data_IF_325275513351
#
_entry.id   IF_325275513351
#
_cell.length_a   1.000
_cell.length_b   1.000
_cell.length_c   1.000
_cell.angle_alpha   90.00
_cell.angle_beta   90.00
_cell.angle_gamma   90.00
#
_symmetry.space_group_name_H-M   'P 1'
#
loop_
_entity.id
_entity.type
_entity.pdbx_description
1 polymer ?
#
# COMPACT_ATOMS: atom_id res chain seq x y z
N UNK A 1 4.57 -8.41 25.11
CA UNK A 1 4.96 -7.22 25.06
C UNK A 1 5.25 -6.48 26.04
N UNK A 2 6.10 -5.57 26.76
CA UNK A 2 6.60 -5.38 28.72
C UNK A 2 5.48 -4.18 28.21
N UNK A 3 5.21 -3.42 29.36
CA UNK A 3 4.03 -2.74 29.56
C UNK A 3 5.02 -1.66 29.99
N UNK A 4 4.99 -0.39 29.49
CA UNK A 4 6.00 0.70 29.63
C UNK A 4 4.86 1.72 30.69
N UNK A 5 5.44 2.55 31.63
CA UNK A 5 4.57 3.63 32.20
C UNK A 5 5.09 4.90 31.56
N UNK A 6 4.32 5.78 30.91
CA UNK A 6 4.79 7.19 30.82
C UNK A 6 4.24 8.58 30.92
N UNK A 7 4.29 9.83 31.32
CA UNK A 7 3.58 10.55 31.33
C UNK A 7 3.52 12.05 30.26
N UNK A 8 3.03 12.45 29.91
CA UNK A 8 2.22 12.88 29.11
C UNK A 8 3.32 14.18 28.99
N UNK A 9 4.20 14.20 27.91
CA UNK A 9 5.38 15.35 27.61
C UNK A 9 5.51 16.33 26.37
N UNK A 10 4.17 16.04 25.76
CA UNK A 10 4.22 16.29 24.17
C UNK A 10 2.61 17.07 24.39
N UNK A 11 2.45 18.43 23.87
CA UNK A 11 0.71 18.72 23.76
C UNK A 11 1.00 19.67 22.30
N UNK A 12 -0.14 19.70 21.98
CA UNK A 12 -0.79 20.65 20.40
C UNK A 12 -0.98 22.02 20.76
N UNK A 13 -0.73 22.85 19.91
CA UNK A 13 -1.72 23.75 19.89
C UNK A 13 -2.49 24.44 20.68
N UNK A 14 -3.67 23.43 20.24
CA UNK A 14 -4.69 23.70 21.13
C UNK A 14 -4.46 23.08 23.36
N UNK A 15 -3.23 22.80 23.40
CA UNK A 15 -3.68 21.81 24.63
C UNK A 15 -3.87 20.78 25.21
N UNK A 16 -3.68 19.90 23.69
CA UNK A 16 -4.31 18.93 23.64
C UNK A 16 -3.33 17.85 24.04
N UNK A 17 -3.22 16.71 25.05
CA UNK A 17 -2.31 15.87 25.22
C UNK A 17 -1.59 14.95 23.77
N UNK A 18 -0.57 14.54 23.32
CA UNK A 18 0.22 14.17 22.33
C UNK A 18 0.45 12.37 23.29
N UNK A 19 0.23 11.47 22.44
CA UNK A 19 0.49 10.50 23.39
C UNK A 19 1.40 9.52 21.97
N UNK A 20 2.46 9.78 22.35
CA UNK A 20 3.72 8.82 21.46
C UNK A 20 3.83 7.78 21.71
N UNK A 21 4.02 6.64 21.00
CA UNK A 21 4.35 5.61 21.00
C UNK A 21 5.15 4.82 19.56
N UNK A 22 5.64 3.52 19.99
CA UNK A 22 6.36 2.97 18.52
C UNK A 22 4.88 2.18 18.10
N UNK A 23 5.05 1.36 17.11
CA UNK A 23 4.05 0.43 16.38
C UNK A 23 4.76 -1.01 17.53
N UNK A 24 3.57 -1.85 18.19
CA UNK A 24 3.75 -3.08 18.40
C UNK A 24 4.63 -2.84 20.28
N UNK A 25 4.01 -1.78 20.59
CA UNK A 25 4.19 -1.14 22.08
C UNK A 25 2.63 -1.32 22.93
N UNK A 26 3.05 -1.65 24.23
CA UNK A 26 2.06 -1.62 25.34
C UNK A 26 2.07 -0.60 26.22
N UNK A 27 1.36 0.48 26.28
CA UNK A 27 2.48 1.86 26.82
C UNK A 27 0.73 2.37 28.20
N UNK A 28 1.11 2.76 28.92
CA UNK A 28 0.05 3.66 30.13
C UNK A 28 0.92 4.82 30.22
N UNK A 29 -0.05 5.43 29.87
CA UNK A 29 -0.04 7.48 30.91
C UNK A 29 -0.39 7.29 31.75
N UNK A 30 -0.29 7.75 32.76
CA UNK A 30 -0.46 8.42 33.96
C UNK A 30 -0.94 10.04 33.91
N UNK A 31 -2.05 10.19 34.46
CA UNK A 31 -3.22 11.40 34.15
C UNK A 31 -4.48 11.26 34.15
N UNK A 32 -5.08 12.49 34.53
CA UNK A 32 -6.74 12.27 34.82
C UNK A 32 -7.68 12.73 33.53
N UNK A 33 -6.48 13.18 32.69
CA UNK A 33 -7.94 13.61 31.49
C UNK A 33 -7.76 13.23 30.21
N UNK A 34 -7.86 11.92 29.97
CA UNK A 34 -7.99 11.18 29.09
C UNK A 34 -9.53 10.41 29.11
N UNK A 35 -10.15 10.82 28.46
CA UNK A 35 -11.48 10.34 28.23
C UNK A 35 -11.95 9.81 26.76
N UNK A 36 -12.59 8.93 26.44
CA UNK A 36 -13.40 8.79 25.18
C UNK A 36 -14.91 8.87 25.01
N UNK A 37 -15.00 10.04 24.08
CA UNK A 37 -16.32 10.42 23.84
C UNK A 37 -17.46 9.02 23.45
N UNK A 38 -19.15 9.00 23.57
CA UNK A 38 -19.79 7.97 23.09
C UNK A 38 -19.55 7.78 21.74
N UNK A 39 -19.44 9.11 21.37
CA UNK A 39 -19.42 9.32 20.00
C UNK A 39 -17.85 9.09 19.13
N UNK A 40 -17.12 8.40 20.33
CA UNK A 40 -15.84 8.51 19.84
C UNK A 40 -15.75 6.44 19.76
N UNK A 41 -16.60 6.20 20.12
CA UNK A 41 -16.54 4.52 20.67
C UNK A 41 -16.40 3.76 19.43
N UNK A 42 -17.50 4.07 18.44
CA UNK A 42 -17.23 3.41 17.46
C UNK A 42 -15.69 3.21 16.37
N UNK A 43 -15.31 4.21 16.87
CA UNK A 43 -13.67 4.78 16.37
C UNK A 43 -12.70 3.86 17.16
N UNK A 44 -13.07 3.26 18.53
CA UNK A 44 -12.36 2.67 19.39
C UNK A 44 -12.13 1.23 18.46
N UNK A 45 -13.06 0.79 18.71
CA UNK A 45 -14.31 -0.48 18.07
C UNK A 45 -12.80 -0.93 16.85
N UNK A 46 -12.83 0.09 15.80
CA UNK A 46 -12.65 -0.12 14.81
C UNK A 46 -11.01 -0.21 14.45
N UNK A 47 -10.69 0.70 15.58
CA UNK A 47 -8.91 0.77 15.63
C UNK A 47 -8.41 -0.56 15.82
N UNK A 48 -9.19 -1.12 17.17
CA UNK A 48 -9.19 -2.55 17.51
C UNK A 48 -8.80 -3.58 16.29
N UNK A 49 -10.67 -3.80 15.71
CA UNK A 49 -10.62 -4.67 14.48
C UNK A 49 -9.71 -4.66 13.16
N UNK A 50 -9.22 -3.23 12.73
CA UNK A 50 -8.78 -3.24 11.35
C UNK A 50 -7.18 -2.64 11.81
N UNK A 51 -6.85 -2.06 12.91
CA UNK A 51 -5.37 -1.71 13.17
C UNK A 51 -4.88 -2.56 14.21
N UNK A 52 -5.69 -3.52 14.80
CA UNK A 52 -4.97 -3.73 16.22
C UNK A 52 -4.61 -3.15 17.22
N UNK A 53 -5.29 -1.90 17.16
CA UNK A 53 -5.11 -0.62 18.02
C UNK A 53 -6.13 -0.52 19.51
N UNK A 54 -5.57 -0.88 20.34
CA UNK A 54 -6.61 -1.48 21.82
C UNK A 54 -6.23 -0.02 22.88
N UNK A 55 -7.09 0.28 23.48
CA UNK A 55 -7.08 2.05 23.78
C UNK A 55 -8.36 1.69 24.96
N UNK A 56 -7.75 1.69 26.24
CA UNK A 56 -8.61 1.29 28.03
C UNK A 56 -8.11 2.60 28.38
N UNK A 57 -9.44 3.28 28.92
CA UNK A 57 -9.16 4.50 29.75
C UNK A 57 -9.51 3.88 31.25
N UNK A 58 -8.74 4.81 31.90
CA UNK A 58 -9.54 4.02 33.39
C UNK A 58 -9.48 5.69 33.81
N UNK A 59 -10.39 5.92 35.17
CA UNK A 59 -9.93 7.11 35.84
C UNK A 59 -8.65 8.35 35.93
N UNK A 60 -7.90 7.58 35.76
CA UNK A 60 -6.17 8.22 36.23
C UNK A 60 -5.35 7.83 35.36
N UNK A 61 -5.80 7.06 34.16
CA UNK A 61 -4.53 6.51 33.64
C UNK A 61 -5.41 6.50 31.83
N UNK A 62 -4.37 6.30 31.03
CA UNK A 62 -4.96 5.39 29.22
C UNK A 62 -3.53 4.31 28.73
N UNK A 63 -4.24 3.29 28.68
CA UNK A 63 -3.05 2.19 27.92
C UNK A 63 -3.84 1.90 26.83
N UNK A 64 -2.58 2.37 25.76
CA UNK A 64 -2.78 1.77 24.37
C UNK A 64 -2.07 0.82 23.67
N UNK A 65 -2.56 -0.29 23.48
CA UNK A 65 -1.07 -1.27 22.84
C UNK A 65 -1.44 -1.08 21.12
N UNK A 66 -0.99 -1.50 20.88
CA UNK A 66 -0.61 -1.11 18.94
C UNK A 66 0.20 -2.68 18.57
N UNK A 67 -0.75 -2.33 17.21
CA UNK A 67 0.03 -3.82 16.38
C UNK A 67 0.95 -2.89 15.68
N UNK A 68 1.36 -3.27 14.31
CA UNK A 68 2.10 -3.32 13.20
C UNK A 68 1.77 -2.44 12.19
N UNK A 69 1.14 -1.06 12.40
CA UNK A 69 0.26 0.12 12.23
C UNK A 69 0.91 1.42 12.61
N UNK A 70 1.28 2.18 11.88
CA UNK A 70 1.68 3.72 11.95
C UNK A 70 0.79 4.66 11.29
N UNK A 71 0.62 5.56 11.96
CA UNK A 71 -0.21 6.92 12.01
C UNK A 71 -0.54 7.49 12.72
N UNK A 72 -1.45 8.59 13.10
CA UNK A 72 -2.25 9.01 13.78
C UNK A 72 -3.50 9.42 14.13
N UNK A 73 -4.47 9.17 14.92
CA UNK A 73 -5.48 9.44 15.12
C UNK A 73 -5.88 10.16 16.37
N UNK A 74 -6.60 11.83 16.10
CA UNK A 74 -6.98 12.76 16.80
C UNK A 74 -8.46 12.47 17.71
N UNK A 75 -8.34 12.04 18.94
CA UNK A 75 -9.35 12.26 19.66
C UNK A 75 -9.73 13.80 20.14
N UNK A 76 -11.43 13.87 20.50
CA UNK A 76 -11.38 15.25 21.05
C UNK A 76 -10.70 15.92 22.27
N UNK A 77 -10.29 14.89 23.21
CA UNK A 77 -9.82 14.46 24.49
C UNK A 77 -7.62 14.32 24.02
N UNK A 78 -7.29 13.73 23.18
CA UNK A 78 -5.59 13.46 23.26
C UNK A 78 -5.61 12.94 21.94
N UNK A 79 -4.56 13.23 20.75
CA UNK A 79 -3.94 12.71 19.93
C UNK A 79 -3.00 11.35 19.79
N UNK A 80 -3.22 10.65 19.45
CA UNK A 80 -2.42 9.70 19.44
C UNK A 80 -2.09 9.44 18.45
N UNK A 81 -0.33 9.08 18.42
CA UNK A 81 0.41 9.43 17.21
C UNK A 81 1.09 8.17 17.29
N UNK A 82 1.08 6.94 16.72
CA UNK A 82 2.15 5.87 16.37
C UNK A 82 3.02 6.23 15.55
N UNK A 83 4.27 5.48 15.70
CA UNK A 83 5.40 5.56 14.88
C UNK A 83 6.32 4.64 14.35
N UNK A 84 6.69 4.53 13.88
CA UNK A 84 7.50 2.90 13.62
C UNK A 84 8.34 2.63 14.40
N UNK A 85 8.82 1.30 14.68
CA UNK A 85 9.71 0.71 15.32
C UNK A 85 11.24 0.91 15.27
N UNK A 86 11.35 1.53 13.43
CA UNK A 86 12.94 1.52 13.17
C UNK A 86 12.64 3.05 13.10
N UNK A 87 13.56 3.80 13.52
CA UNK A 87 14.15 4.93 13.66
C UNK A 87 14.23 5.47 12.02
N UNK A 88 15.29 4.14 11.38
CA UNK A 88 15.36 4.70 9.83
C UNK A 88 14.23 4.93 9.12
N UNK A 89 13.44 3.96 9.53
CA UNK A 89 11.95 4.20 8.89
C UNK A 89 11.65 5.75 8.93
N UNK A 90 11.35 6.32 10.36
CA UNK A 90 10.47 7.41 10.48
C UNK A 90 11.29 8.77 10.05
N UNK A 91 12.68 8.05 10.15
CA UNK A 91 13.59 9.67 9.23
C UNK A 91 13.24 9.66 7.41
N UNK A 92 13.28 8.45 7.34
CA UNK A 92 13.52 8.48 5.67
C UNK A 92 11.78 7.97 5.39
N UNK A 93 10.89 8.11 5.86
CA UNK A 93 9.52 7.92 5.90
C UNK A 93 8.51 8.47 4.50
N UNK A 94 9.10 9.77 4.18
CA UNK A 94 9.01 10.51 2.86
C UNK A 94 9.41 9.48 1.82
N UNK A 95 10.40 9.73 1.54
CA UNK A 95 11.39 8.91 0.49
C UNK A 95 11.03 7.57 0.28
N UNK A 96 10.84 6.92 1.43
CA UNK A 96 10.48 5.42 1.41
C UNK A 96 9.13 4.84 0.78
N UNK A 97 8.10 6.36 0.74
CA UNK A 97 6.73 6.30 0.40
C UNK A 97 6.85 6.38 -0.57
N UNK A 98 7.49 7.26 -1.34
CA UNK A 98 7.67 7.65 -2.65
C UNK A 98 8.14 6.87 -3.24
N UNK A 99 9.33 6.23 -3.29
CA UNK A 99 9.77 5.09 -3.92
C UNK A 99 8.84 3.78 -4.05
N UNK A 100 7.89 4.00 -2.80
CA UNK A 100 7.37 1.92 -2.70
C UNK A 100 5.99 2.31 -3.58
N UNK A 101 5.35 3.74 -3.84
CA UNK A 101 4.47 4.14 -4.98
C UNK A 101 4.26 5.10 -6.19
N UNK A 102 5.82 5.14 -6.43
CA UNK A 102 6.06 6.13 -7.79
C UNK A 102 5.52 7.14 -7.99
N UNK A 103 5.38 8.30 -6.34
CA UNK A 103 5.18 9.27 -6.01
C UNK A 103 6.72 9.91 -6.09
N UNK A 104 6.56 11.25 -6.96
CA UNK A 104 7.68 12.36 -7.38
C UNK A 104 8.27 13.06 -5.98
N UNK A 105 9.69 12.53 -5.51
CA UNK A 105 9.94 13.12 -4.11
C UNK A 105 9.74 14.68 -3.58
N UNK A 106 9.74 15.47 -4.56
CA UNK A 106 9.63 17.15 -4.16
C UNK A 106 8.89 17.52 -3.87
N UNK A 107 7.29 16.84 -4.10
CA UNK A 107 6.15 17.15 -4.05
C UNK A 107 5.76 16.69 -2.68
N UNK A 108 6.43 15.82 -2.26
CA UNK A 108 5.96 14.92 -0.71
C UNK A 108 6.97 15.53 0.32
N UNK A 109 8.35 16.04 0.15
CA UNK A 109 9.12 16.89 1.11
C UNK A 109 8.08 17.80 1.33
N UNK A 110 7.91 18.94 1.01
CA UNK A 110 7.25 20.26 0.99
C UNK A 110 5.41 19.96 1.70
N UNK A 111 5.36 18.31 1.50
CA UNK A 111 3.91 18.16 2.18
C UNK A 111 4.08 17.74 3.44
N UNK A 112 5.58 17.20 3.80
CA UNK A 112 5.77 16.72 5.18
C UNK A 112 6.02 18.45 6.43
N UNK A 113 7.07 19.09 5.70
CA UNK A 113 6.97 20.27 6.72
C UNK A 113 5.53 20.90 6.58
N UNK A 114 4.58 20.87 6.17
CA UNK A 114 3.52 20.63 6.01
C UNK A 114 2.78 20.26 7.52
N UNK A 115 2.85 18.70 7.43
CA UNK A 115 2.62 17.74 8.89
C UNK A 115 2.75 17.91 9.85
N UNK A 116 4.69 18.90 9.84
CA UNK A 116 5.25 19.08 11.22
C UNK A 116 4.18 20.59 12.07
N UNK A 117 3.96 21.35 10.90
CA UNK A 117 3.32 22.41 11.42
C UNK A 117 1.98 21.98 12.09
N UNK A 118 1.19 20.88 11.29
CA UNK A 118 -0.09 21.28 11.14
C UNK A 118 -1.02 19.82 12.03
N UNK A 119 0.51 19.05 12.85
CA UNK A 119 -0.31 17.93 13.20
C UNK A 119 -1.47 16.91 12.22
N UNK A 120 -1.33 16.82 10.85
CA UNK A 120 -2.19 16.18 10.04
C UNK A 120 -1.51 15.36 9.18
N UNK A 121 -1.43 13.99 10.05
CA UNK A 121 -0.67 12.91 8.87
C UNK A 121 -1.33 13.16 7.21
N UNK A 122 -1.92 12.98 6.51
CA UNK A 122 -2.83 12.80 5.62
C UNK A 122 -2.97 14.02 4.58
N UNK A 123 -3.06 15.19 5.36
CA UNK A 123 -3.45 16.36 4.80
C UNK A 123 -2.35 16.75 3.79
N UNK A 124 -1.31 16.32 3.87
CA UNK A 124 0.02 16.46 2.76
C UNK A 124 -0.20 15.21 1.78
N UNK A 125 -0.54 14.55 2.04
CA UNK A 125 -0.88 13.34 1.27
C UNK A 125 -2.30 13.69 -0.20
N UNK A 126 -2.99 14.19 0.76
CA UNK A 126 -4.50 15.08 -0.20
C UNK A 126 -3.92 16.35 -1.04
N UNK A 127 -3.11 17.24 -0.52
CA UNK A 127 -2.50 17.99 -1.36
C UNK A 127 -1.51 18.27 -2.51
N UNK A 128 -0.67 16.75 -2.25
CA UNK A 128 0.13 15.96 -3.27
C UNK A 128 -0.70 15.73 -3.96
N UNK A 129 -1.22 14.77 -3.79
CA UNK A 129 -2.88 14.14 -4.92
C UNK A 129 -3.28 15.27 -5.56
N UNK A 130 -3.61 16.37 -4.52
CA UNK A 130 -4.75 17.37 -5.46
C UNK A 130 -4.19 18.47 -6.74
N UNK A 131 -2.75 18.45 -6.63
CA UNK A 131 -1.89 18.72 -6.88
C UNK A 131 -1.34 18.22 -8.21
N UNK A 132 -1.12 17.20 -8.17
CA UNK A 132 -0.55 16.27 -8.80
C UNK A 132 -1.93 15.54 -10.05
N UNK A 133 -3.42 16.10 -9.73
CA UNK A 133 -4.32 16.09 -10.54
C UNK A 133 -4.71 17.00 -10.98
N UNK A 134 -4.45 18.59 -10.76
CA UNK A 134 -4.27 19.87 -11.46
C UNK A 134 -3.39 20.01 -12.27
N UNK A 135 -2.30 19.36 -12.38
CA UNK A 135 -1.10 19.41 -13.35
C UNK A 135 -1.34 18.18 -14.65
N UNK A 136 -2.20 16.99 -14.21
CA UNK A 136 -2.70 16.08 -14.97
C UNK A 136 -3.82 16.73 -16.09
N UNK A 137 -4.87 17.40 -14.93
CA UNK A 137 -6.09 18.26 -16.01
C UNK A 137 -5.59 19.29 -17.31
N UNK A 138 -4.06 20.24 -16.36
CA UNK A 138 -3.83 21.26 -17.22
C UNK A 138 -2.82 20.64 -18.94
N UNK A 139 -2.76 19.65 -19.14
CA UNK A 139 -1.72 18.97 -19.32
C UNK A 139 -2.89 17.79 -20.30
N UNK A 140 -4.05 17.55 -20.12
CA UNK A 140 -5.09 16.86 -20.91
C UNK A 140 -5.61 15.70 -20.06
N UNK A 141 -6.54 15.34 -19.92
CA UNK A 141 -7.16 14.24 -19.22
C UNK A 141 -7.20 13.01 -20.55
N UNK A 142 -6.21 12.02 -20.36
CA UNK A 142 -6.24 10.81 -21.21
C UNK A 142 -7.93 10.22 -21.68
N UNK A 143 -7.65 9.71 -22.77
CA UNK A 143 -8.95 9.92 -23.66
C UNK A 143 -8.83 7.50 -23.80
N UNK A 144 -9.14 7.00 -23.94
CA UNK A 144 -8.84 5.93 -24.76
C UNK A 144 -10.18 5.07 -24.83
N UNK A 145 -10.63 4.23 -26.06
CA UNK A 145 -11.40 3.63 -26.70
C UNK A 145 -12.31 2.42 -25.00
N UNK A 146 -12.98 2.42 -25.05
CA UNK A 146 -14.30 1.84 -23.76
C UNK A 146 -15.23 1.15 -24.33
N UNK A 147 -15.40 -0.26 -24.43
CA UNK A 147 -16.18 -1.08 -24.55
C UNK A 147 -17.77 -0.84 -23.75
N UNK A 148 -19.14 -0.13 -24.50
CA UNK A 148 -20.24 0.28 -24.05
C UNK A 148 -21.23 -0.72 -24.61
N UNK A 149 -21.99 -0.75 -24.02
CA UNK A 149 -22.91 -1.65 -24.04
C UNK A 149 -24.58 -0.92 -24.02
N UNK A 150 -25.34 -0.44 -24.60
CA UNK A 150 -26.54 0.32 -24.66
C UNK A 150 -27.65 0.30 -25.64
N UNK A 151 -28.63 0.43 -25.23
CA UNK A 151 -29.98 0.46 -25.35
C UNK A 151 -30.18 1.43 -26.48
N UNK A 152 -29.85 1.82 -27.54
CA UNK A 152 -29.84 2.83 -28.41
C UNK A 152 -30.92 3.12 -29.83
N UNK A 153 -31.56 4.44 -30.14
CA UNK A 153 -32.48 4.40 -31.38
C UNK A 153 -32.27 4.28 -32.74
N UNK A 154 -30.79 3.83 -32.61
CA UNK A 154 -29.96 3.49 -33.76
C UNK A 154 -29.14 2.51 -33.73
N UNK A 155 -28.72 1.83 -34.58
CA UNK A 155 -27.76 0.60 -34.62
C UNK A 155 -26.43 1.26 -34.68
N UNK A 156 -25.88 1.12 -33.65
CA UNK A 156 -24.09 1.27 -33.58
C UNK A 156 -23.10 0.18 -33.27
N UNK A 157 -22.64 -0.29 -33.94
CA UNK A 157 -21.01 -1.22 -33.43
C UNK A 157 -22.13 -2.54 -34.03
N UNK A 158 -21.96 -3.64 -32.71
CA UNK A 158 -22.26 -4.76 -32.69
C UNK A 158 -23.88 -5.32 -32.19
N UNK A 159 -25.06 -5.73 -32.80
CA UNK A 159 -26.12 -5.93 -31.88
C UNK A 159 -25.67 -6.91 -30.92
N UNK A 160 -26.21 -6.74 -29.80
CA UNK A 160 -26.09 -7.80 -29.00
C UNK A 160 -27.56 -9.02 -28.73
N UNK A 161 -27.37 -9.61 -29.53
CA UNK A 161 -28.94 -10.58 -29.80
C UNK A 161 -29.58 -10.99 -28.96
N UNK A 162 -28.53 -11.63 -27.39
CA UNK A 162 -29.33 -11.92 -26.52
C UNK A 162 -30.17 -11.63 -25.94
N UNK A 163 -29.83 -10.18 -25.88
CA UNK A 163 -30.30 -8.59 -25.06
C UNK A 163 -31.63 -8.18 -25.62
N UNK A 164 -31.01 -8.46 -27.48
CA UNK A 164 -32.21 -7.27 -28.23
C UNK A 164 -33.08 -8.22 -28.06
N UNK A 165 -33.63 -9.90 -28.33
CA UNK A 165 -34.61 -10.35 -27.92
C UNK A 165 -35.60 -9.95 -26.68
N UNK A 166 -34.82 -9.61 -25.56
CA UNK A 166 -35.65 -9.26 -24.72
C UNK A 166 -36.28 -7.83 -24.15
N UNK A 167 -35.37 -7.03 -25.19
CA UNK A 167 -36.19 -5.57 -25.81
C UNK A 167 -37.12 -6.05 -26.49
N UNK A 168 -37.54 -6.84 -27.72
CA UNK A 168 -38.46 -7.14 -28.35
C UNK A 168 -39.71 -7.87 -27.86
N UNK A 169 -39.23 -8.71 -27.02
CA UNK A 169 -40.50 -8.83 -25.94
C UNK A 169 -41.38 -7.79 -25.09
N UNK A 170 -40.06 -7.11 -24.94
CA UNK A 170 -41.02 -6.15 -24.00
C UNK A 170 -41.16 -4.75 -24.98
N UNK A 171 -41.48 -4.60 -26.07
CA UNK A 171 -41.75 -3.96 -27.40
C UNK A 171 -41.43 -2.78 -26.87
N UNK A 172 -39.63 -2.77 -26.41
CA UNK A 172 -38.66 -1.59 -26.79
C UNK A 172 -37.83 -1.23 -27.77
N UNK A 173 -38.60 -0.21 -28.42
CA UNK A 173 -37.63 0.13 -29.82
C UNK A 173 -36.36 0.66 -30.23
N UNK A 174 -35.44 -0.14 -28.86
CA UNK A 174 -34.41 0.23 -29.16
C UNK A 174 -33.78 -0.65 -29.06
N UNK A 175 -32.39 -0.58 -30.03
CA UNK A 175 -31.43 -1.70 -30.91
C UNK A 175 -30.46 -1.59 -29.16
N UNK A 176 -30.14 -3.03 -29.07
CA UNK A 176 -29.15 -3.36 -27.55
C UNK A 176 -27.51 -3.42 -28.62
N UNK A 177 -26.52 -2.43 -28.56
CA UNK A 177 -25.36 -2.46 -29.32
C UNK A 177 -24.38 -2.25 -28.37
N UNK A 178 -23.50 -2.98 -28.72
CA UNK A 178 -22.06 -3.14 -27.89
C UNK A 178 -20.99 -2.32 -29.10
N UNK A 179 -20.68 -1.00 -28.20
CA UNK A 179 -19.40 -0.44 -29.26
C UNK A 179 -18.73 0.11 -28.65
N UNK A 180 -17.37 0.64 -29.47
CA UNK A 180 -15.95 1.31 -28.49
C UNK A 180 -16.54 2.49 -28.85
N UNK A 181 -16.20 3.48 -27.61
CA UNK A 181 -16.43 4.72 -27.60
C UNK A 181 -15.01 5.71 -27.37
N UNK A 182 -14.45 6.25 -28.18
CA UNK A 182 -13.14 7.32 -27.07
C UNK A 182 -14.07 8.11 -26.61
N UNK A 183 -13.51 8.15 -25.36
CA UNK A 183 -13.82 8.73 -24.05
C UNK A 183 -13.12 8.73 -23.43
N UNK A 184 -13.06 9.96 -22.18
CA UNK A 184 -12.36 10.43 -21.14
C UNK A 184 -12.82 9.45 -19.69
N UNK A 185 -14.43 9.29 -19.93
CA UNK A 185 -15.22 8.18 -19.11
C UNK A 185 -14.37 6.76 -19.04
N UNK A 186 -12.87 6.60 -18.64
CA UNK A 186 -12.40 5.49 -18.66
C UNK A 186 -11.73 5.08 -17.01
N UNK A 187 -11.32 4.02 -16.70
CA UNK A 187 -10.83 3.56 -15.25
C UNK A 187 -10.08 4.53 -14.64
N UNK A 188 -8.82 4.80 -15.73
CA UNK A 188 -7.82 5.72 -15.16
C UNK A 188 -8.76 6.95 -14.56
N UNK A 189 -9.16 7.90 -15.15
CA UNK A 189 -9.99 8.78 -14.72
C UNK A 189 -10.95 8.85 -13.39
N UNK A 190 -11.86 7.72 -13.58
CA UNK A 190 -12.90 7.26 -12.82
C UNK A 190 -11.86 6.81 -11.45
N UNK A 191 -10.99 6.56 -11.13
CA UNK A 191 -9.97 6.59 -9.69
C UNK A 191 -10.00 7.85 -9.50
N UNK A 192 -9.37 8.55 -10.04
CA UNK A 192 -8.92 10.00 -10.01
C UNK A 192 -10.00 10.86 -9.02
N UNK A 193 -10.87 10.63 -9.84
CA UNK A 193 -12.56 11.75 -9.65
C UNK A 193 -12.76 10.67 -8.15
N UNK A 194 -12.74 9.53 -8.03
CA UNK A 194 -13.52 8.63 -6.73
C UNK A 194 -12.28 9.17 -5.64
N UNK A 195 -11.51 9.25 -5.77
CA UNK A 195 -10.23 9.48 -4.91
C UNK A 195 -10.47 10.79 -4.27
N UNK A 196 -10.39 11.75 -5.48
CA UNK A 196 -10.84 13.34 -5.24
C UNK A 196 -12.53 13.55 -4.25
N UNK A 197 -13.33 13.01 -4.59
CA UNK A 197 -14.39 12.52 -3.83
C UNK A 197 -14.22 11.92 -2.42
N UNK A 198 -13.50 11.11 -1.89
CA UNK A 198 -12.67 10.39 -0.61
C UNK A 198 -12.24 11.53 -0.20
N UNK A 199 -11.40 12.24 -0.86
CA UNK A 199 -10.51 13.66 -0.17
C UNK A 199 -11.35 14.85 0.54
N UNK A 200 -12.56 14.95 0.18
CA UNK A 200 -13.44 15.55 -0.06
C UNK A 200 -13.89 15.65 1.55
N UNK A 201 -14.07 13.93 2.47
CA UNK A 201 -14.47 14.16 3.68
C UNK A 201 -13.47 13.93 4.75
N UNK A 202 -12.21 13.38 3.82
CA UNK A 202 -11.41 13.14 4.71
C UNK A 202 -10.68 14.56 5.26
N UNK A 203 -10.50 15.77 4.37
CA UNK A 203 -9.92 16.79 4.99
C UNK A 203 -10.82 17.48 5.47
N UNK A 204 -10.21 18.17 6.76
CA UNK A 204 -11.09 19.88 7.87
C UNK A 204 -10.64 20.52 7.26
N UNK A 205 -9.68 21.09 6.58
CA UNK A 205 -9.32 22.35 5.68
C UNK A 205 -9.96 22.79 4.80
N UNK A 206 -10.49 23.62 4.92
CA UNK A 206 -11.77 24.92 4.37
C UNK A 206 -10.56 25.31 2.63
N UNK A 207 -9.35 25.19 2.50
CA UNK A 207 -9.08 25.78 1.56
C UNK A 207 -8.37 24.51 0.65
N UNK A 208 -8.09 23.34 0.86
CA UNK A 208 -8.34 22.60 0.80
C UNK A 208 -9.30 21.93 0.00
N UNK A 209 -10.59 21.49 0.77
CA UNK A 209 -12.10 20.96 0.21
C UNK A 209 -12.19 22.45 -0.82
N UNK A 210 -11.78 23.55 -0.94
CA UNK A 210 -12.41 24.63 -1.98
C UNK A 210 -11.48 24.25 -3.38
N UNK A 211 -9.75 23.83 -2.95
CA UNK A 211 -9.11 23.28 -4.20
C UNK A 211 -9.54 21.99 -5.07
N UNK A 212 -10.28 21.08 -4.16
CA UNK A 212 -10.72 19.77 -4.57
C UNK A 212 -12.13 19.79 -5.29
N UNK A 213 -12.86 20.68 -4.59
CA UNK A 213 -14.32 21.14 -5.36
C UNK A 213 -14.14 21.73 -6.29
N UNK A 214 -12.88 22.55 -6.68
CA UNK A 214 -12.43 23.01 -8.15
C UNK A 214 -12.00 21.71 -9.13
N UNK A 215 -11.46 21.05 -8.55
CA UNK A 215 -11.00 19.23 -9.59
C UNK A 215 -12.15 18.56 -9.97
N UNK A 216 -13.20 18.44 -8.99
CA UNK A 216 -13.78 17.57 -9.21
C UNK A 216 -14.96 18.20 -10.29
N UNK A 217 -15.52 19.48 -10.23
CA UNK A 217 -16.09 20.25 -10.88
C UNK A 217 -15.86 20.16 -12.50
N UNK A 218 -14.26 20.51 -12.59
CA UNK A 218 -13.94 20.11 -13.78
C UNK A 218 -13.97 18.98 -14.62
N UNK A 219 -14.02 17.83 -13.67
CA UNK A 219 -14.15 16.26 -14.43
C UNK A 219 -15.71 16.14 -14.31
N UNK A 220 -16.20 16.77 -13.80
CA UNK A 220 -17.82 16.39 -13.44
C UNK A 220 -18.56 16.20 -14.54
N UNK A 221 -18.25 17.05 -15.76
CA UNK A 221 -19.60 16.74 -16.55
C UNK A 221 -18.50 15.82 -18.04
N UNK A 222 -17.47 15.22 -17.54
CA UNK A 222 -16.38 14.36 -18.20
C UNK A 222 -16.46 12.65 -17.93
N UNK A 223 -16.82 12.33 -16.57
CA UNK A 223 -16.07 11.35 -15.97
C UNK A 223 -17.44 11.04 -14.97
N UNK A 224 -17.93 9.98 -15.09
CA UNK A 224 -18.56 9.53 -14.08
C UNK A 224 -17.86 9.26 -12.71
N UNK A 225 -19.10 8.99 -11.62
CA UNK A 225 -18.48 8.94 -10.36
C UNK A 225 -18.41 7.14 -10.31
N UNK A 226 -17.42 6.35 -10.08
CA UNK A 226 -17.46 5.06 -9.82
C UNK A 226 -17.60 4.58 -8.36
N UNK A 227 -19.24 4.03 -8.18
CA UNK A 227 -19.36 3.77 -6.91
C UNK A 227 -18.63 3.34 -6.08
N UNK A 228 -17.16 2.35 -6.24
CA UNK A 228 -16.09 1.92 -5.46
C UNK A 228 -14.98 1.55 -6.21
N UNK A 229 -14.08 1.76 -5.63
CA UNK A 229 -12.55 2.10 -6.11
C UNK A 229 -11.56 1.08 -5.35
N UNK A 230 -11.62 0.05 -5.54
CA UNK A 230 -10.75 -1.22 -5.25
C UNK A 230 -8.98 -1.25 -5.35
N UNK A 231 -8.49 -2.14 -5.05
CA UNK A 231 -6.79 -2.76 -5.85
C UNK A 231 -7.21 -3.12 -6.94
N UNK A 232 -8.23 -4.07 -6.95
CA UNK A 232 -8.30 -4.25 -8.44
C UNK A 232 -8.52 -4.10 -9.28
N UNK A 233 -8.70 -2.46 -9.05
CA UNK A 233 -9.41 -1.58 -10.14
C UNK A 233 -7.88 -1.22 -10.94
N UNK A 234 -6.67 -0.96 -9.91
CA UNK A 234 -5.44 -0.82 -10.25
C UNK A 234 -4.88 -1.64 -10.60
N UNK A 235 -5.22 -2.89 -10.28
CA UNK A 235 -4.51 -3.81 -10.85
C UNK A 235 -4.77 -4.30 -13.06
N UNK A 236 -6.01 -3.60 -13.08
CA UNK A 236 -6.57 -3.68 -14.37
C UNK A 236 -5.83 -2.39 -15.27
N UNK A 237 -4.92 -1.52 -14.50
CA UNK A 237 -4.53 -0.18 -15.53
C UNK A 237 -3.34 -0.87 -16.09
N UNK A 238 -3.39 -0.53 -16.75
CA UNK A 238 -2.19 -1.06 -18.07
C UNK A 238 -1.60 0.17 -18.31
N UNK A 239 -0.53 0.75 -17.90
CA UNK A 239 0.66 2.07 -17.98
C UNK A 239 1.34 1.59 -19.19
N UNK A 240 1.18 2.69 -20.71
CA UNK A 240 1.50 2.55 -21.82
C UNK A 240 2.16 4.31 -21.72
N UNK A 241 3.14 4.11 -23.02
CA UNK A 241 3.48 5.47 -23.37
C UNK A 241 2.33 6.89 -23.18
N UNK A 242 1.17 6.61 -23.45
CA UNK A 242 -0.15 7.71 -23.44
C UNK A 242 -0.55 7.87 -22.26
N UNK A 243 -0.56 7.18 -21.08
CA UNK A 243 -1.21 7.11 -19.57
C UNK A 243 0.13 7.06 -18.65
N UNK A 244 1.47 6.88 -18.84
CA UNK A 244 2.35 6.93 -17.98
C UNK A 244 2.44 7.89 -17.01
N UNK A 245 1.82 9.38 -17.10
CA UNK A 245 1.89 10.51 -16.51
C UNK A 245 0.52 10.15 -15.54
N UNK A 246 -0.35 9.40 -15.29
CA UNK A 246 -1.33 8.72 -14.29
C UNK A 246 -0.80 7.92 -13.21
N UNK A 247 0.59 7.54 -13.35
CA UNK A 247 1.54 6.66 -12.48
C UNK A 247 1.44 7.50 -11.14
N UNK A 248 1.74 8.79 -10.92
CA UNK A 248 2.17 9.49 -9.85
C UNK A 248 1.23 9.55 -9.06
N UNK A 249 -0.33 10.00 -9.72
CA UNK A 249 -1.27 10.40 -8.98
C UNK A 249 -2.44 9.52 -8.62
N UNK A 250 -2.28 8.12 -9.57
CA UNK A 250 -2.87 6.90 -8.99
C UNK A 250 -2.15 6.29 -7.82
N UNK A 251 -0.18 6.39 -7.55
CA UNK A 251 0.08 5.93 -6.32
C UNK A 251 -0.51 6.58 -5.13
N UNK A 252 -0.72 8.08 -5.53
CA UNK A 252 -0.96 8.43 -4.12
C UNK A 252 -2.73 8.07 -4.13
N UNK A 253 -3.44 8.39 -4.80
CA UNK A 253 -4.70 7.44 -4.87
C UNK A 253 -4.42 6.13 -4.78
N UNK A 254 -3.99 5.47 -4.59
CA UNK A 254 -3.31 3.70 -4.20
C UNK A 254 -3.61 4.28 -2.34
N UNK A 255 -2.63 5.10 -1.95
CA UNK A 255 -2.27 5.35 -0.77
C UNK A 255 -3.46 5.78 0.33
N UNK A 256 -3.82 7.01 -0.88
CA UNK A 256 -5.11 7.65 0.05
C UNK A 256 -6.51 6.26 0.07
N UNK A 257 -6.74 5.39 -0.87
CA UNK A 257 -7.80 4.44 -1.14
C UNK A 257 -7.42 3.34 0.27
N UNK A 258 -6.13 2.95 0.08
CA UNK A 258 -5.99 1.58 0.93
C UNK A 258 -6.05 1.77 2.32
N UNK A 259 -5.84 3.59 3.00
CA UNK A 259 -5.38 3.83 3.83
C UNK A 259 -7.25 4.58 4.91
N UNK A 260 -8.00 4.71 3.72
CA UNK A 260 -9.20 4.85 3.93
C UNK A 260 -9.85 3.53 4.03
N UNK A 261 -9.36 2.09 4.46
CA UNK A 261 -9.92 1.05 4.74
C UNK A 261 -11.12 0.91 6.05
N UNK A 262 -10.95 2.26 6.42
CA UNK A 262 -12.05 2.73 7.53
C UNK A 262 -13.09 3.15 6.72
N UNK A 263 -13.94 2.00 5.83
CA UNK A 263 -14.65 2.77 4.73
C UNK A 263 -16.41 2.88 4.89
N UNK A 264 -17.08 2.84 6.08
CA UNK A 264 -17.81 2.92 6.72
C UNK A 264 -18.43 3.94 7.52
N UNK A 265 -17.48 4.59 8.12
CA UNK A 265 -17.95 5.58 9.01
C UNK A 265 -18.29 7.26 8.64
N UNK A 266 -19.79 6.92 9.37
CA UNK A 266 -20.58 8.14 9.01
C UNK A 266 -19.70 9.94 9.57
N UNK A 267 -18.86 10.33 8.85
CA UNK A 267 -18.11 11.31 9.40
C UNK A 267 -18.65 12.65 9.81
N UNK A 268 -19.84 12.29 9.29
CA UNK A 268 -20.51 13.78 8.75
C UNK A 268 -21.73 14.07 10.62
N UNK A 269 -21.23 13.68 10.98
CA UNK A 269 -21.63 13.47 12.55
C UNK A 269 -21.12 13.54 14.01
N UNK A 270 -19.53 13.58 13.67
CA UNK A 270 -18.63 13.24 14.70
C UNK A 270 -17.58 14.11 14.42
N UNK A 271 -17.12 15.50 15.54
CA UNK A 271 -16.29 16.10 14.88
C UNK A 271 -14.30 15.40 15.17
N UNK A 272 -14.69 14.29 14.98
CA UNK A 272 -12.97 13.43 14.92
C UNK A 272 -12.43 13.13 13.21
N UNK A 273 -11.41 13.67 13.36
CA UNK A 273 -10.84 13.22 12.17
C UNK A 273 -10.68 11.81 11.47
N UNK A 274 -10.82 11.39 10.00
CA UNK A 274 -10.29 10.13 9.73
C UNK A 274 -9.44 9.71 9.96
N UNK A 275 -8.87 7.98 10.77
CA UNK A 275 -8.16 7.64 11.09
C UNK A 275 -7.54 7.47 9.79
N UNK A 276 -5.73 8.00 9.95
CA UNK A 276 -5.12 7.23 8.45
C UNK A 276 -3.73 6.75 9.36
N UNK A 277 -3.79 5.26 9.24
CA UNK A 277 -2.78 4.12 9.32
C UNK A 277 -2.59 3.44 8.33
N UNK A 278 -1.12 2.86 8.47
CA UNK A 278 -0.16 2.36 7.09
C UNK A 278 0.20 1.43 7.95
N UNK A 279 0.33 -0.17 7.29
CA UNK A 279 0.90 -1.86 7.73
C UNK A 279 2.22 -1.36 6.99
N UNK A 280 3.20 -1.03 7.89
CA UNK A 280 4.70 -1.01 7.88
C UNK A 280 5.23 -2.16 7.23
N UNK A 281 4.70 -3.37 7.59
CA UNK A 281 5.12 -4.55 7.26
C UNK A 281 5.03 -4.69 5.26
N UNK A 282 3.85 -3.83 5.07
CA UNK A 282 3.48 -3.91 3.52
C UNK A 282 4.26 -2.66 2.72
N UNK A 283 4.92 -1.88 3.54
CA UNK A 283 5.63 -0.79 3.25
C UNK A 283 7.23 -1.49 2.84
N UNK A 284 7.70 -1.98 3.61
CA UNK A 284 8.78 -3.25 3.48
C UNK A 284 8.69 -4.15 2.53
N UNK A 285 7.70 -5.25 2.67
CA UNK A 285 7.68 -5.78 1.11
C UNK A 285 7.92 -5.08 -0.14
N UNK A 286 7.01 -4.20 -0.23
CA UNK A 286 6.84 -3.48 -1.67
C UNK A 286 8.14 -2.39 -1.53
N UNK A 287 8.84 -2.04 -0.31
CA UNK A 287 9.96 -1.65 -1.19
C UNK A 287 11.10 -2.53 -1.62
N UNK A 288 11.11 -3.59 -0.63
CA UNK A 288 11.74 -5.16 -1.19
C UNK A 288 11.57 -5.44 -2.71
N UNK A 289 10.08 -5.63 -3.04
CA UNK A 289 9.40 -6.40 -4.18
C UNK A 289 9.92 -5.01 -5.72
N UNK A 290 10.05 -3.69 -5.48
CA UNK A 290 10.42 -2.75 -6.06
C UNK A 290 11.83 -2.31 -6.36
N UNK A 291 12.43 -2.55 -5.22
CA UNK A 291 13.82 -2.61 -5.28
C UNK A 291 14.30 -3.48 -6.74
N UNK A 292 14.33 -5.07 -6.06
CA UNK A 292 14.52 -6.17 -7.00
C UNK A 292 13.83 -6.22 -8.42
N UNK A 293 12.81 -5.53 -8.06
CA UNK A 293 11.92 -5.95 -9.93
C UNK A 293 12.67 -4.57 -10.64
N UNK A 294 12.87 -3.02 -10.05
CA UNK A 294 13.87 -2.05 -11.02
C UNK A 294 15.12 -2.29 -11.26
N UNK A 295 15.75 -2.88 -10.12
CA UNK A 295 17.58 -2.72 -10.03
C UNK A 295 18.26 -4.50 -10.24
N UNK A 296 17.32 -5.48 -10.43
CA UNK A 296 18.18 -6.25 -10.63
C UNK A 296 18.56 -6.54 -11.80
N UNK A 297 19.52 -7.77 -12.15
CA UNK A 297 19.79 -7.60 -13.32
C UNK A 297 19.23 -8.10 -14.46
N UNK A 298 19.23 -7.47 -15.43
CA UNK A 298 17.93 -7.65 -16.76
C UNK A 298 17.84 -9.55 -17.34
N UNK A 299 18.94 -9.84 -17.24
CA UNK A 299 18.72 -11.55 -17.08
C UNK A 299 17.86 -12.22 -15.82
N UNK A 300 17.68 -11.55 -14.92
CA UNK A 300 17.07 -12.17 -13.88
C UNK A 300 15.80 -11.62 -13.61
N UNK A 301 14.01 -12.69 -13.79
CA UNK A 301 13.01 -12.40 -13.18
C UNK A 301 12.81 -12.44 -12.10
N UNK A 302 11.99 -11.40 -11.62
CA UNK A 302 11.75 -11.46 -9.82
C UNK A 302 10.32 -11.85 -10.01
N UNK A 303 9.38 -12.91 -9.41
CA UNK A 303 8.35 -13.08 -9.09
C UNK A 303 7.72 -12.07 -8.07
N UNK A 304 6.84 -11.85 -7.81
CA UNK A 304 6.09 -11.24 -7.12
C UNK A 304 5.03 -12.00 -5.95
N UNK A 305 4.79 -11.90 -4.89
CA UNK A 305 3.91 -12.93 -3.95
C UNK A 305 2.59 -12.69 -5.07
N UNK A 306 2.04 -11.04 -5.35
CA UNK A 306 0.78 -10.78 -6.07
C UNK A 306 0.81 -11.41 -7.50
N UNK A 307 0.82 -12.71 -8.21
CA UNK A 307 0.75 -13.44 -9.35
C UNK A 307 -0.23 -12.31 -10.01
N UNK A 308 0.03 -11.95 -11.27
CA UNK A 308 -0.56 -12.18 -12.22
C UNK A 308 -0.81 -12.58 -13.51
N UNK A 309 -1.78 -13.84 -13.34
CA UNK A 309 -1.73 -14.66 -14.89
C UNK A 309 -1.40 -14.06 -16.41
N UNK A 310 -2.06 -12.61 -16.52
CA UNK A 310 -1.38 -12.24 -17.72
C UNK A 310 -0.18 -11.89 -18.19
N UNK A 311 0.45 -11.34 -16.90
CA UNK A 311 2.38 -11.03 -17.32
C UNK A 311 2.73 -11.93 -16.68
N UNK A 312 3.07 -12.33 -16.38
CA UNK A 312 3.50 -14.11 -15.99
C UNK A 312 4.05 -14.91 -17.14
N UNK A 313 5.68 -14.51 -17.60
CA UNK A 313 6.04 -15.63 -18.69
C UNK A 313 5.38 -17.22 -18.66
N UNK A 314 4.64 -17.78 -19.18
CA UNK A 314 4.24 -19.50 -19.42
C UNK A 314 5.42 -19.98 -19.35
N UNK A 315 6.90 -19.85 -19.25
CA UNK A 315 7.75 -20.22 -19.51
C UNK A 315 8.60 -20.58 -17.52
N UNK A 316 7.44 -20.04 -16.78
CA UNK A 316 7.57 -19.81 -15.38
C UNK A 316 7.14 -21.17 -14.35
N UNK A 317 7.92 -21.48 -13.74
CA UNK A 317 7.13 -22.91 -13.05
C UNK A 317 5.59 -22.43 -12.36
N UNK A 318 4.64 -22.69 -12.21
CA UNK A 318 3.42 -22.48 -11.26
C UNK A 318 3.88 -23.12 -10.14
N UNK A 319 3.94 -22.79 -9.21
CA UNK A 319 4.03 -23.62 -7.58
C UNK A 319 2.78 -24.19 -7.62
N UNK A 320 3.32 -25.57 -6.89
CA UNK A 320 1.81 -26.87 -6.76
C UNK A 320 1.07 -25.98 -5.19
N UNK A 321 0.22 -26.01 -5.34
CA UNK A 321 -0.50 -26.51 -4.14
C UNK A 321 0.62 -27.61 -3.25
N UNK A 322 0.20 -26.73 -1.67
CA UNK A 322 0.79 -27.51 -0.88
C UNK A 322 0.60 -28.93 -0.03
N UNK A 323 -1.11 -28.42 -0.19
CA UNK A 323 -2.19 -30.09 0.48
C UNK A 323 -3.15 -29.55 -0.26
N UNK A 324 -3.60 -30.48 -0.68
CA UNK A 324 -5.00 -31.17 -1.48
C UNK A 324 -5.85 -31.97 -0.34
N UNK A 325 -7.10 -31.20 -0.04
CA UNK A 325 -7.79 -31.74 1.18
C UNK A 325 -8.99 -33.08 0.18
N UNK A 326 -8.59 -34.11 -0.16
CA UNK A 326 -9.06 -35.38 -0.79
C UNK A 326 -10.07 -35.75 -0.16
N UNK A 327 -11.09 -35.51 0.22
CA UNK A 327 -11.99 -35.42 1.12
C UNK A 327 -13.48 -34.39 1.61
N UNK A 328 -12.94 -33.05 0.82
CA UNK A 328 -13.79 -32.22 0.50
C UNK A 328 -14.06 -31.96 -0.91
N UNK A 329 -15.69 -31.99 -1.31
CA UNK A 329 -15.34 -31.85 -2.48
C UNK A 329 -14.87 -30.36 -2.95
N UNK A 330 -14.88 -29.19 -2.37
CA UNK A 330 -14.18 -27.98 -2.87
C UNK A 330 -13.15 -28.00 -2.12
N UNK A 331 -11.96 -27.98 -3.14
CA UNK A 331 -10.55 -27.72 -3.14
C UNK A 331 -10.19 -26.67 -2.57
N UNK A 332 -9.44 -26.67 -1.57
CA UNK A 332 -8.68 -25.40 -0.34
C UNK A 332 -7.63 -25.56 -1.23
N UNK A 333 -6.93 -25.27 -1.97
CA UNK A 333 -5.44 -25.41 -2.39
C UNK A 333 -5.09 -23.72 -1.20
N UNK A 334 -3.90 -24.76 -0.51
CA UNK A 334 -2.97 -23.86 0.11
C UNK A 334 -1.68 -23.30 -0.60
N UNK A 335 -1.51 -21.94 -1.22
CA UNK A 335 -0.36 -21.63 -2.41
C UNK A 335 0.46 -21.51 -1.29
N UNK A 336 2.17 -21.65 -1.44
CA UNK A 336 3.21 -20.80 -0.72
C UNK A 336 3.34 -19.63 -1.58
N UNK A 337 3.09 -18.57 -0.88
CA UNK A 337 3.75 -17.15 -1.01
C UNK A 337 4.59 -16.77 -0.68
N UNK A 338 5.67 -16.92 -1.05
CA UNK A 338 7.09 -16.33 -0.99
C UNK A 338 6.85 -14.56 -1.20
N UNK A 339 7.85 -13.89 -0.97
CA UNK A 339 7.15 -12.26 -1.00
C UNK A 339 8.19 -12.34 -2.43
N UNK A 340 9.13 -12.70 -2.61
CA UNK A 340 10.20 -12.59 -3.99
C UNK A 340 10.44 -14.03 -4.23
N UNK A 341 10.40 -14.09 -5.56
CA UNK A 341 11.36 -15.46 -6.29
C UNK A 341 11.69 -15.15 -7.28
N UNK A 342 13.49 -15.20 -7.19
CA UNK A 342 14.59 -15.11 -8.32
C UNK A 342 14.64 -16.04 -9.49
N UNK A 343 14.41 -15.25 -10.56
CA UNK A 343 14.05 -16.52 -11.93
C UNK A 343 15.04 -16.45 -13.07
N UNK A 344 16.30 -17.07 -13.31
CA UNK A 344 17.09 -17.48 -14.75
C UNK A 344 16.82 -18.27 -15.49
N UNK A 345 16.43 -18.02 -16.97
CA UNK A 345 16.32 -18.68 -17.76
C UNK A 345 15.37 -19.91 -17.56
N UNK A 346 13.80 -19.74 -17.05
CA UNK A 346 13.55 -20.91 -16.25
C UNK A 346 13.31 -21.26 -15.28
N UNK A 347 14.54 -21.20 -14.59
CA UNK A 347 14.82 -21.81 -13.36
C UNK A 347 14.55 -21.16 -12.43
N UNK A 348 14.79 -21.55 -10.96
CA UNK A 348 14.58 -20.65 -9.82
C UNK A 348 15.82 -20.82 -9.11
N UNK A 349 16.32 -19.72 -9.20
CA UNK A 349 17.79 -19.12 -8.82
C UNK A 349 17.61 -19.11 -7.16
N UNK A 350 16.64 -18.53 -6.02
CA UNK A 350 16.22 -18.26 -4.84
C UNK A 350 14.96 -17.90 -4.54
N UNK A 351 15.02 -18.04 -3.33
CA UNK A 351 13.54 -17.22 -2.85
C UNK A 351 14.25 -16.34 -1.59
N UNK A 352 13.20 -15.36 -1.82
CA UNK A 352 13.89 -14.29 -0.02
C UNK A 352 12.23 -14.09 0.19
N UNK A 353 12.45 -13.80 1.35
CA UNK A 353 11.28 -13.27 2.18
C UNK A 353 11.75 -11.72 3.24
N UNK A 354 10.95 -11.25 2.93
CA UNK A 354 10.44 -9.84 3.54
C UNK A 354 10.23 -9.70 4.90
N UNK A 355 10.92 -9.88 5.99
CA UNK A 355 10.73 -9.63 7.36
C UNK A 355 10.98 -8.95 8.47
N UNK A 356 10.26 -7.41 8.59
CA UNK A 356 9.78 -6.59 9.28
C UNK A 356 9.89 -6.86 11.01
N UNK A 357 10.91 -6.75 11.13
CA UNK A 357 11.29 -7.26 12.57
C UNK A 357 13.16 -7.07 12.78
N UNK A 358 13.23 -7.08 14.01
CA UNK A 358 14.44 -6.27 14.80
C UNK A 358 15.17 -7.83 14.54
N UNK A 359 15.32 -9.01 14.69
CA UNK A 359 15.89 -10.15 14.40
C UNK A 359 14.99 -11.56 14.03
N UNK A 360 15.50 -12.25 13.31
CA UNK A 360 15.29 -13.68 13.02
C UNK A 360 15.27 -14.42 14.33
N UNK A 361 14.25 -14.77 14.97
CA UNK A 361 14.37 -16.07 16.38
C UNK A 361 14.68 -17.14 15.40
N UNK A 362 15.62 -17.75 15.69
CA UNK A 362 15.82 -19.14 15.73
C UNK A 362 15.00 -19.81 16.18
N UNK A 363 14.23 -20.89 15.56
CA UNK A 363 13.32 -22.11 15.82
C UNK A 363 11.80 -21.23 16.16
N UNK A 364 11.74 -19.94 15.61
CA UNK A 364 10.47 -18.90 15.11
C UNK A 364 9.92 -19.70 14.33
N UNK A 365 8.63 -19.07 14.71
CA UNK A 365 7.58 -19.29 13.27
C UNK A 365 8.13 -18.67 11.69
N UNK A 366 8.41 -18.03 11.51
CA UNK A 366 8.88 -16.98 10.03
C UNK A 366 10.40 -17.84 9.64
N UNK A 367 10.91 -18.66 10.72
CA UNK A 367 12.49 -19.42 9.84
C UNK A 367 11.66 -20.56 9.88
N UNK A 368 10.93 -21.33 10.35
CA UNK A 368 10.07 -22.60 9.84
C UNK A 368 9.68 -22.14 8.16
N UNK A 369 9.14 -20.91 8.46
CA UNK A 369 7.73 -20.48 6.30
C UNK A 369 9.42 -20.56 5.89
N UNK A 370 10.34 -20.11 5.74
CA UNK A 370 11.49 -19.40 4.89
C UNK A 370 12.59 -21.31 4.59
N UNK A 371 12.48 -21.98 5.57
CA UNK A 371 12.86 -23.31 5.11
C UNK A 371 12.18 -24.00 4.63
N UNK A 372 10.57 -23.92 5.29
CA UNK A 372 9.60 -25.10 4.17
C UNK A 372 9.50 -24.34 2.95
N UNK A 373 9.60 -22.88 2.37
CA UNK A 373 9.41 -22.46 0.79
C UNK A 373 10.89 -22.70 0.46
N UNK A 374 11.97 -23.21 0.61
CA UNK A 374 13.36 -23.57 0.49
C UNK A 374 13.43 -25.15 0.09
N UNK A 375 12.50 -25.75 0.87
CA UNK A 375 12.31 -27.47 0.44
C UNK A 375 11.77 -27.62 0.10
N UNK A 376 10.43 -26.74 -0.48
CA UNK A 376 9.42 -27.11 -1.36
C UNK A 376 9.87 -26.43 -2.81
N UNK A 377 10.38 -25.74 -2.92
CA UNK A 377 10.87 -25.55 -4.28
C UNK A 377 12.19 -26.34 -4.20
N UNK A 378 12.70 -26.76 -4.04
CA UNK A 378 13.75 -27.98 -4.49
C UNK A 378 15.26 -26.87 -3.78
N UNK A 379 15.21 -25.97 -3.23
CA UNK A 379 16.36 -25.07 -3.04
C UNK A 379 17.65 -25.43 -1.72
N UNK A 380 18.39 -25.57 -1.94
CA UNK A 380 19.54 -25.49 -0.44
C UNK A 380 19.78 -24.74 0.04
N UNK A 381 19.40 -23.20 -0.79
CA UNK A 381 19.54 -21.72 0.54
C UNK A 381 18.34 -20.71 0.18
N UNK A 382 17.72 -20.15 0.81
CA UNK A 382 17.03 -18.90 0.38
C UNK A 382 17.50 -17.59 1.37
N UNK A 383 16.85 -16.62 1.39
CA UNK A 383 17.01 -15.37 2.51
C UNK A 383 15.95 -15.06 2.95
N UNK A 384 16.20 -14.65 4.19
CA UNK A 384 15.49 -13.66 4.97
C UNK A 384 16.29 -12.38 4.97
N UNK A 385 15.43 -11.33 4.15
CA UNK A 385 15.63 -9.78 4.22
C UNK A 385 14.64 -8.76 5.60
N UNK A 386 15.50 -7.96 6.60
CA UNK A 386 15.45 -7.03 7.56
C UNK A 386 15.91 -6.28 7.40
N UNK A 387 15.33 -5.36 8.25
CA UNK A 387 16.00 -4.01 8.61
C UNK A 387 17.19 -4.24 9.12
N UNK A 388 18.47 -2.97 8.81
CA UNK A 388 19.67 -2.99 9.16
C UNK A 388 19.14 -2.45 10.27
N UNK A 389 19.70 -2.65 11.74
CA UNK A 389 19.67 -1.88 13.09
C UNK A 389 21.34 -2.76 13.99
N UNK A 390 21.92 -2.53 13.44
CA UNK A 390 23.79 -2.72 13.90
C UNK A 390 23.79 -4.56 14.15
N UNK A 391 22.93 -5.12 13.49
CA UNK A 391 22.86 -6.39 13.88
C UNK A 391 23.71 -6.87 12.34
N UNK A 392 24.90 -8.20 12.22
CA UNK A 392 25.26 -8.17 11.27
C UNK A 392 25.07 -9.62 10.33
N UNK A 393 24.87 -9.27 9.33
CA UNK A 393 24.62 -10.70 8.32
C UNK A 393 24.92 -12.21 9.27
N UNK A 394 24.64 -13.29 9.01
CA UNK A 394 24.62 -14.71 9.22
C UNK A 394 23.79 -15.14 8.87
N UNK A 395 24.42 -16.90 8.88
CA UNK A 395 23.60 -18.21 7.99
C UNK A 395 23.18 -18.84 8.81
N UNK A 396 21.62 -19.49 9.18
CA UNK A 396 21.17 -20.81 9.82
C UNK A 396 21.16 -21.42 9.17
N UNK A 397 21.87 -22.83 9.79
CA UNK A 397 22.00 -23.84 9.07
C UNK A 397 20.69 -24.80 9.60
N UNK A 398 19.83 -24.91 9.15
CA UNK A 398 18.89 -26.33 9.15
C UNK A 398 19.56 -27.51 8.85
N UNK A 399 19.86 -28.38 9.85
CA UNK A 399 20.88 -29.37 10.09
C UNK A 399 19.99 -30.77 9.08
N UNK A 400 18.63 -30.85 9.86
CA UNK A 400 18.09 -32.31 9.12
C UNK A 400 17.59 -32.12 8.40
N UNK A 401 17.58 -31.08 6.96
CA UNK A 401 17.27 -30.71 6.05
C UNK A 401 18.15 -30.48 5.04
N UNK A 402 19.82 -30.15 5.60
CA UNK A 402 20.52 -29.28 4.32
C UNK A 402 20.29 -28.58 3.58
N UNK A 403 19.68 -27.16 4.66
CA UNK A 403 19.50 -26.02 3.61
C UNK A 403 19.81 -25.20 4.90
N UNK A 404 20.25 -23.49 4.24
CA UNK A 404 20.72 -22.83 4.58
C UNK A 404 19.85 -21.47 4.49
N UNK A 405 19.24 -20.62 5.50
CA UNK A 405 18.59 -19.72 5.56
C UNK A 405 19.49 -18.41 5.86
N UNK A 406 20.05 -17.55 4.31
CA UNK A 406 21.02 -16.46 4.32
C UNK A 406 20.05 -15.40 5.26
N UNK A 407 20.32 -14.54 6.60
CA UNK A 407 19.99 -13.71 7.01
C UNK A 407 20.68 -12.35 6.97
N UNK A 408 20.01 -11.05 6.30
CA UNK A 408 20.86 -10.39 5.43
C UNK A 408 19.97 -9.29 6.13
N UNK A 409 20.65 -8.04 6.01
CA UNK A 409 20.41 -6.51 6.47
C UNK A 409 20.16 -5.80 5.58
N UNK A 410 18.90 -4.89 5.59
CA UNK A 410 19.23 -3.57 4.69
C UNK A 410 19.22 -2.46 5.44
N UNK A 411 20.14 -1.40 5.01
CA UNK A 411 19.78 0.26 5.91
C UNK A 411 19.25 0.78 4.52
N UNK A 412 18.10 1.02 4.92
CA UNK A 412 16.89 2.04 4.13
C UNK A 412 17.84 2.90 3.72
N UNK A 413 18.30 3.97 4.44
CA UNK A 413 18.66 5.20 4.17
C UNK A 413 19.92 5.08 3.46
N UNK A 414 20.92 4.05 3.36
CA UNK A 414 21.93 3.83 2.16
C UNK A 414 21.05 3.46 1.45
N UNK A 415 20.13 2.91 0.80
CA UNK A 415 19.48 2.88 -0.47
C UNK A 415 18.99 3.65 -1.05
N UNK A 416 18.25 4.20 -0.08
CA UNK A 416 17.36 5.99 -0.30
C UNK A 416 18.19 6.95 -1.19
N UNK A 417 19.46 6.91 -0.32
CA UNK A 417 20.79 7.90 -0.49
C UNK A 417 20.94 7.65 -2.02
N UNK A 418 21.33 6.40 -2.36
CA UNK A 418 21.79 5.82 -3.94
C UNK A 418 20.26 6.47 -5.04
N UNK A 419 19.43 6.32 -4.97
CA UNK A 419 18.10 5.92 -5.24
C UNK A 419 17.72 8.00 -5.24
N UNK A 420 17.83 8.74 -4.88
CA UNK A 420 17.40 10.26 -4.81
C UNK A 420 19.18 11.02 -4.83
N UNK A 421 20.15 10.50 -4.99
CA UNK A 421 21.56 11.01 -5.36
C UNK A 421 21.19 11.79 -6.75
N UNK A 422 22.03 12.94 -6.94
CA UNK A 422 22.21 13.99 -7.97
C UNK A 422 22.60 12.76 -9.29
N UNK A 423 23.33 11.71 -9.01
CA UNK A 423 23.37 10.73 -10.22
C UNK A 423 23.05 10.84 -11.60
N UNK A 424 23.17 10.29 -12.47
CA UNK A 424 22.36 9.77 -14.15
C UNK A 424 21.51 8.15 -13.19
N UNK A 425 20.59 8.11 -14.28
CA UNK A 425 19.64 6.89 -13.88
C UNK A 425 20.53 5.69 -14.03
N UNK A 426 21.56 5.82 -15.19
CA UNK A 426 22.60 4.37 -15.63
C UNK A 426 23.10 4.15 -14.56
N UNK A 427 23.69 5.39 -13.38
CA UNK A 427 24.63 4.72 -12.59
C UNK A 427 24.03 4.86 -11.81
N UNK A 428 23.03 5.38 -10.98
CA UNK A 428 22.07 4.44 -10.17
C UNK A 428 21.72 2.81 -10.00
N UNK A 429 21.22 3.05 -11.41
CA UNK A 429 20.68 1.66 -11.75
C UNK A 429 22.07 0.30 -11.44
N UNK A 430 23.17 0.59 -11.98
CA UNK A 430 25.01 0.13 -11.65
C UNK A 430 24.65 -0.38 -10.19
N UNK A 431 25.11 1.07 -9.59
CA UNK A 431 25.26 1.27 -7.94
C UNK A 431 24.65 0.08 -7.34
N UNK A 432 23.08 0.15 -7.43
CA UNK A 432 22.17 -0.39 -7.40
C UNK A 432 22.43 -1.90 -7.03
N UNK A 433 22.40 -2.85 -8.84
CA UNK A 433 22.72 -3.46 -9.41
C UNK A 433 23.50 -4.87 -8.34
N UNK A 434 24.94 -3.51 -8.51
CA UNK A 434 25.92 -4.16 -7.23
C UNK A 434 25.53 -4.47 -6.35
N UNK A 435 24.96 -3.36 -5.44
CA UNK A 435 24.26 -3.90 -3.81
C UNK A 435 23.38 -4.97 -3.87
N UNK A 436 21.83 -5.21 -4.89
CA UNK A 436 21.82 -6.18 -4.84
C UNK A 436 22.23 -7.71 -5.15
N UNK A 437 23.58 -7.25 -5.70
CA UNK A 437 23.87 -8.97 -5.88
C UNK A 437 25.45 -8.94 -4.62
N UNK A 438 25.85 -8.21 -4.06
CA UNK A 438 26.12 -8.43 -2.50
C UNK A 438 25.18 -8.68 -1.49
N UNK A 439 24.21 -8.11 -1.86
CA UNK A 439 23.31 -8.72 -0.83
C UNK A 439 22.26 -10.36 -1.23
N UNK A 440 22.26 -11.01 -2.01
CA UNK A 440 21.96 -12.04 -2.62
C UNK A 440 22.84 -12.35 -3.68
N UNK A 441 24.54 -12.90 -3.50
CA UNK A 441 24.97 -13.67 -4.32
C UNK A 441 24.50 -14.64 -5.35
N UNK A 442 23.92 -14.29 -6.55
CA UNK A 442 23.50 -14.99 -7.22
C UNK A 442 24.73 -15.56 -7.95
N UNK A 443 25.17 -16.77 -7.35
CA UNK A 443 26.19 -17.53 -8.14
C UNK A 443 25.58 -18.34 -9.53
N UNK A 444 26.31 -18.01 -10.51
CA UNK A 444 25.69 -18.18 -12.09
C UNK A 444 25.86 -19.55 -12.55
#
# INVERSE_FOLDING_TARGET
MKLETKCVSKWDERGTPILELKENMDVKWIGSHFHILPSEKKLVDRLEQEAGIRIYVQSDSIRISTAGYVGVQQFEKFTLNVKPKFDTFERSFGKLMDFTNDVEHKEFEESIEFQEQHNHPIEPVILTFASSVEKLIKNGIYKSYVQNQDDLSFLRGKLVMKQQILNDVRFNMKFNCEFDEFTSNNLENQIIRYTLEQCMFITKFPSTKKSIRKLIHRLDSQIELKRNVGMEDFRKIVYTRLNTRYKHPHGLAKLIIQNIGFKNFNYQKTKSVAPFFIEMWRVWEGFLEKLFSDYCDDSIYVRKQKYDQKHDPKEYATFEPIFVEAWKIHETFHEIKPDLVLFQKGKILTVADAKYMHELKVGGKEMFQIAFYIKHLGLSAGYAILPYENIEDHDIQVSLQNISIKVRHISIDEYLDILYSKKSQNDIKKEMSIKIKELIPLNA
#
